data_IF_580590665824
#
_entry.id   IF_580590665824
#
_cell.length_a   1.000
_cell.length_b   1.000
_cell.length_c   1.000
_cell.angle_alpha   90.00
_cell.angle_beta   90.00
_cell.angle_gamma   90.00
#
_symmetry.space_group_name_H-M   'P 1'
#
loop_
_entity.id
_entity.type
_entity.pdbx_description
1 polymer ?
#
# COMPACT_ATOMS: atom_id res chain seq x y z
N UNK A 1 -5.09 -13.05 -32.17
CA UNK A 1 -4.25 -11.88 -31.45
C UNK A 1 -3.14 -12.56 -30.56
N UNK A 2 -2.05 -13.37 -30.79
CA UNK A 2 -0.99 -13.32 -29.78
C UNK A 2 -0.76 -12.21 -29.09
N UNK A 3 -1.08 -13.18 -27.61
CA UNK A 3 -0.73 -12.68 -26.28
C UNK A 3 0.55 -12.74 -26.36
N UNK A 4 1.67 -11.48 -26.83
CA UNK A 4 2.88 -11.45 -26.92
C UNK A 4 3.38 -11.77 -25.13
N UNK A 5 4.32 -12.57 -25.05
CA UNK A 5 4.83 -13.17 -23.83
C UNK A 5 5.27 -11.94 -22.95
N UNK A 6 4.97 -11.92 -21.77
CA UNK A 6 5.19 -10.36 -21.02
C UNK A 6 6.88 -10.74 -21.08
N UNK A 7 7.11 -9.11 -20.79
CA UNK A 7 8.24 -9.03 -20.94
C UNK A 7 8.95 -9.04 -19.97
N UNK A 8 10.31 -9.51 -19.36
CA UNK A 8 10.88 -9.29 -18.24
C UNK A 8 10.41 -8.09 -17.72
N UNK A 9 10.62 -6.74 -18.18
CA UNK A 9 10.13 -5.76 -16.91
C UNK A 9 8.64 -5.53 -16.63
N UNK A 10 7.28 -6.52 -17.59
CA UNK A 10 6.46 -6.66 -16.88
C UNK A 10 6.71 -7.66 -15.61
N UNK A 11 7.02 -8.36 -15.94
CA UNK A 11 7.18 -9.74 -15.02
C UNK A 11 7.98 -8.88 -13.39
N UNK A 12 9.23 -8.19 -13.32
CA UNK A 12 9.66 -7.33 -12.51
C UNK A 12 8.58 -6.06 -12.05
N UNK A 13 7.95 -5.43 -13.25
CA UNK A 13 6.61 -4.27 -12.43
C UNK A 13 6.14 -5.19 -11.67
N UNK A 14 5.30 -6.45 -11.88
CA UNK A 14 4.42 -6.98 -11.39
C UNK A 14 4.60 -7.34 -9.88
N UNK A 15 6.14 -8.32 -9.64
CA UNK A 15 6.34 -8.57 -8.58
C UNK A 15 6.90 -7.36 -7.97
N UNK A 16 7.55 -6.26 -8.28
CA UNK A 16 7.59 -5.19 -7.70
C UNK A 16 6.27 -4.26 -6.62
N UNK A 17 5.10 -4.89 -7.79
CA UNK A 17 3.61 -4.14 -6.98
C UNK A 17 2.97 -4.87 -5.92
N UNK A 18 3.41 -6.55 -6.02
CA UNK A 18 3.01 -7.71 -5.13
C UNK A 18 4.09 -6.87 -3.61
N UNK A 19 5.34 -6.80 -3.70
CA UNK A 19 6.05 -6.75 -2.43
C UNK A 19 5.39 -5.39 -2.06
N UNK A 20 5.54 -4.12 -2.94
CA UNK A 20 4.92 -2.55 -2.54
C UNK A 20 3.97 -3.18 -1.56
N UNK A 21 2.56 -3.05 -2.72
CA UNK A 21 1.27 -3.54 -2.14
C UNK A 21 1.46 -4.25 -0.77
N UNK A 22 2.04 -5.26 -0.42
CA UNK A 22 2.36 -6.08 0.78
C UNK A 22 2.77 -5.30 1.95
N UNK A 23 3.70 -4.95 1.43
CA UNK A 23 4.61 -4.19 2.48
C UNK A 23 3.65 -2.78 3.23
N UNK A 24 3.05 -2.08 2.01
CA UNK A 24 2.27 -1.07 2.26
C UNK A 24 1.14 -1.05 3.63
N UNK A 25 0.82 -2.56 3.01
CA UNK A 25 -0.87 -3.16 3.90
C UNK A 25 0.18 -3.60 5.38
N UNK A 26 1.03 -4.38 5.62
CA UNK A 26 1.97 -5.15 6.92
C UNK A 26 2.20 -4.24 7.69
N UNK A 27 3.07 -3.45 7.23
CA UNK A 27 3.93 -2.19 7.59
C UNK A 27 3.58 -1.75 8.82
N UNK A 28 2.27 -1.73 8.88
CA UNK A 28 0.81 -0.90 10.38
C UNK A 28 0.91 -2.33 11.37
N UNK A 29 1.28 -3.46 11.30
CA UNK A 29 1.16 -4.41 12.16
C UNK A 29 1.83 -3.83 13.72
N UNK A 30 2.47 -3.85 13.50
CA UNK A 30 3.10 -2.92 14.67
C UNK A 30 2.71 -2.18 15.61
N UNK A 31 1.91 -1.05 14.63
CA UNK A 31 1.64 0.05 15.13
C UNK A 31 0.27 0.11 15.62
N UNK A 32 -0.66 -1.19 15.17
CA UNK A 32 -2.03 -1.52 15.63
C UNK A 32 -1.75 -1.72 17.23
N UNK A 33 -1.05 -3.69 16.73
CA UNK A 33 -0.49 -3.54 17.79
C UNK A 33 -0.38 -2.99 19.03
N UNK A 34 0.69 -2.42 18.96
CA UNK A 34 0.78 -0.91 20.23
C UNK A 34 -0.23 -0.25 20.29
N UNK A 35 -1.17 0.04 19.81
CA UNK A 35 -2.86 0.90 20.05
C UNK A 35 -3.51 -0.35 20.81
N UNK A 36 -3.58 -1.22 19.96
CA UNK A 36 -4.06 -2.04 20.20
C UNK A 36 -4.13 -2.43 22.12
N UNK A 37 -2.84 -2.17 22.26
CA UNK A 37 -2.33 -2.48 23.64
C UNK A 37 -2.57 -1.23 25.13
N UNK A 38 -2.64 -0.29 24.35
CA UNK A 38 -2.48 1.03 25.08
C UNK A 38 -4.27 1.89 25.08
N UNK A 39 -4.98 1.66 23.76
CA UNK A 39 -6.27 1.73 23.77
C UNK A 39 -7.05 1.07 23.73
N UNK A 40 -8.83 1.33 24.18
CA UNK A 40 -9.68 0.57 24.05
C UNK A 40 -10.68 0.84 22.82
N UNK A 41 -9.90 1.32 21.65
CA UNK A 41 -10.26 1.39 20.43
C UNK A 41 -10.90 0.66 19.71
N UNK A 42 -12.10 0.80 19.91
CA UNK A 42 -13.09 -0.55 19.02
C UNK A 42 -12.65 0.06 17.24
N UNK A 43 -12.78 0.70 16.89
CA UNK A 43 -12.52 1.33 15.52
C UNK A 43 -11.63 0.99 14.97
N UNK A 44 -10.15 0.38 15.51
CA UNK A 44 -8.66 0.88 15.04
C UNK A 44 -8.82 -0.38 14.01
N UNK A 45 -9.58 -1.49 14.42
CA UNK A 45 -9.20 -2.14 13.33
C UNK A 45 -10.14 -2.29 11.74
N UNK A 46 -11.07 -2.02 12.13
CA UNK A 46 -12.14 -1.38 10.98
C UNK A 46 -11.76 -0.11 10.05
N UNK A 47 -10.87 0.91 10.90
CA UNK A 47 -9.95 1.97 9.95
C UNK A 47 -8.91 1.15 9.01
N UNK A 48 -8.11 0.30 10.01
CA UNK A 48 -7.08 -0.15 9.20
C UNK A 48 -7.34 -1.17 7.84
N UNK A 49 -8.46 -1.69 8.04
CA UNK A 49 -9.09 -2.36 6.95
C UNK A 49 -9.71 -1.78 5.77
N UNK A 50 -10.18 -0.06 6.15
CA UNK A 50 -10.78 0.43 5.37
C UNK A 50 -9.16 1.00 4.55
N UNK A 51 -8.19 1.44 4.88
CA UNK A 51 -7.11 2.40 4.76
C UNK A 51 -6.34 1.29 3.66
N UNK A 52 -6.12 0.15 4.10
CA UNK A 52 -5.59 -1.31 3.29
C UNK A 52 -5.92 -1.84 2.30
N UNK A 53 -7.63 -1.33 2.32
CA UNK A 53 -8.38 -1.51 0.71
C UNK A 53 -7.83 -0.40 0.33
N UNK A 54 -8.08 0.89 0.79
CA UNK A 54 -8.17 1.93 -0.23
C UNK A 54 -6.84 2.16 -1.05
N UNK A 55 -5.43 1.74 -0.46
CA UNK A 55 -3.98 0.96 -0.77
C UNK A 55 -4.07 0.24 -1.58
N UNK A 56 -4.63 -1.27 -1.57
CA UNK A 56 -4.42 -2.05 -2.33
C UNK A 56 -5.45 -1.88 -3.73
N UNK A 57 -6.55 -1.28 -3.41
CA UNK A 57 -7.03 -0.64 -4.97
C UNK A 57 -6.51 0.76 -5.53
N UNK A 58 -5.70 1.57 -4.71
CA UNK A 58 -4.86 2.80 -6.07
C UNK A 58 -3.84 1.74 -6.20
N UNK A 59 -3.33 0.58 -5.85
CA UNK A 59 -2.05 0.27 -6.22
C UNK A 59 -2.51 -0.70 -7.27
N UNK A 60 -3.73 -1.10 -7.46
CA UNK A 60 -4.13 -1.82 -8.77
C UNK A 60 -4.61 -1.15 -9.84
N UNK A 61 -5.18 0.25 -9.64
CA UNK A 61 -5.39 1.06 -10.77
C UNK A 61 -4.02 1.83 -11.00
N UNK A 62 -3.24 2.05 -10.21
CA UNK A 62 -2.10 2.45 -10.77
C UNK A 62 -1.01 1.76 -11.43
N UNK A 63 -1.18 0.42 -11.35
CA UNK A 63 -0.55 -0.77 -11.88
C UNK A 63 -0.69 -0.39 -13.89
N UNK A 64 -1.86 -0.83 -13.74
CA UNK A 64 -2.90 -0.43 -14.81
C UNK A 64 -2.78 0.96 -15.61
N UNK A 65 -2.70 1.66 -15.04
CA UNK A 65 -2.02 3.36 -15.40
C UNK A 65 -0.98 3.31 -16.06
N UNK A 66 -0.07 2.03 -16.00
CA UNK A 66 1.10 2.27 -16.66
C UNK A 66 2.23 3.46 -16.68
N UNK A 67 1.97 4.84 -15.91
CA UNK A 67 2.65 5.78 -16.06
C UNK A 67 3.70 5.95 -14.99
N UNK A 68 4.88 6.39 -14.44
CA UNK A 68 5.81 6.37 -15.94
C UNK A 68 5.58 4.68 -16.10
N UNK A 69 6.33 4.75 -17.42
CA UNK A 69 6.12 3.25 -18.41
C UNK A 69 7.49 2.87 -17.62
N UNK A 70 8.29 3.42 -17.65
CA UNK A 70 9.65 2.75 -17.11
C UNK A 70 9.29 1.82 -15.86
N UNK A 71 9.32 0.41 -15.31
CA UNK A 71 9.38 -0.16 -14.58
C UNK A 71 9.88 0.55 -13.40
N UNK A 72 10.91 0.44 -13.12
CA UNK A 72 11.73 0.95 -11.96
C UNK A 72 11.40 2.65 -11.64
N UNK A 73 11.09 3.18 -12.63
CA UNK A 73 10.42 4.75 -11.77
C UNK A 73 8.72 4.75 -11.60
N UNK A 74 8.21 3.75 -12.20
CA UNK A 74 6.76 3.44 -11.77
C UNK A 74 6.58 2.99 -10.19
N UNK A 75 7.45 1.96 -9.92
CA UNK A 75 7.62 1.59 -8.53
C UNK A 75 8.06 2.61 -7.45
N UNK A 76 9.32 3.62 -7.76
CA UNK A 76 9.45 4.71 -6.82
C UNK A 76 8.17 5.47 -6.79
N UNK A 77 7.44 6.11 -7.98
CA UNK A 77 6.41 6.52 -7.66
C UNK A 77 4.98 5.99 -6.56
N UNK A 78 5.29 4.99 -6.98
CA UNK A 78 3.83 3.79 -6.38
C UNK A 78 4.60 3.74 -4.66
N UNK A 79 6.13 3.74 -4.20
CA UNK A 79 6.80 4.11 -3.07
C UNK A 79 6.25 5.01 -2.54
N UNK A 80 6.65 6.38 -3.09
CA UNK A 80 6.48 7.52 -2.53
C UNK A 80 4.96 8.15 -2.23
N UNK A 81 3.86 7.60 -2.84
CA UNK A 81 2.57 7.36 -2.99
C UNK A 81 2.52 6.73 -1.54
N UNK A 82 2.45 5.73 -1.50
CA UNK A 82 1.99 5.20 -0.53
C UNK A 82 2.98 5.50 0.62
N UNK A 83 3.97 6.11 0.97
CA UNK A 83 4.25 6.33 1.84
C UNK A 83 3.85 7.68 1.94
N UNK A 84 3.24 8.38 1.51
CA UNK A 84 2.37 9.52 1.84
C UNK A 84 0.91 8.83 2.67
N UNK A 85 0.57 8.12 2.17
CA UNK A 85 -1.06 7.80 2.36
C UNK A 85 -0.79 6.83 4.16
N UNK A 86 0.44 6.31 3.97
CA UNK A 86 1.06 5.65 4.95
C UNK A 86 1.23 6.59 5.86
N UNK A 87 1.89 8.12 6.08
CA UNK A 87 2.00 9.06 7.10
C UNK A 87 0.66 9.58 7.53
N UNK A 88 -0.28 9.99 6.51
CA UNK A 88 -1.37 10.30 6.87
C UNK A 88 -2.36 8.77 7.88
N UNK A 89 -2.19 7.30 7.51
CA UNK A 89 -2.71 6.61 8.28
C UNK A 89 -1.88 6.64 9.49
N UNK A 90 -0.70 6.59 10.17
CA UNK A 90 -0.29 6.71 10.95
C UNK A 90 -0.63 8.11 12.15
N UNK A 91 -0.78 9.24 11.80
CA UNK A 91 -1.55 10.34 12.43
C UNK A 91 -2.95 10.18 12.49
N UNK A 92 -3.52 9.32 11.46
CA UNK A 92 -5.08 9.05 12.04
C UNK A 92 -5.17 7.90 12.79
N UNK A 93 -4.32 7.06 13.36
CA UNK A 93 -4.32 5.82 14.11
C UNK A 93 -4.05 6.39 15.26
N UNK A 94 -3.03 7.28 15.40
CA UNK A 94 -2.50 8.22 16.94
C UNK A 94 -3.57 8.45 17.62
N UNK A 95 -4.52 9.42 16.58
CA UNK A 95 -5.27 10.17 17.38
C UNK A 95 -6.59 8.94 18.25
N UNK A 96 -6.56 7.91 18.00
CA UNK A 96 -6.86 7.09 19.00
C UNK A 96 -6.59 6.72 20.52
N UNK A 97 -5.37 7.38 20.45
CA UNK A 97 -4.54 6.87 21.99
C UNK A 97 -4.90 8.55 22.66
N UNK A 98 -5.21 9.00 22.33
CA UNK A 98 -6.12 10.22 22.97
C UNK A 98 -7.46 10.52 23.88
#
# INVERSE_FOLDING_TARGET
>A
MSKAKPGPDDLRRLIGYSIITFLSVFLFIPVIWFIHLFSNDSGLYMRWGICSTIVILFNIIFYFWKYPENWLANLLVLIGVDLMVLLFEYFWLIQSLG
#
